data_IF_324462280571
#
_entry.id   IF_324462280571
#
_cell.length_a   1.000
_cell.length_b   1.000
_cell.length_c   1.000
_cell.angle_alpha   90.00
_cell.angle_beta   90.00
_cell.angle_gamma   90.00
#
_symmetry.space_group_name_H-M   'P 1'
#
loop_
_entity.id
_entity.type
_entity.pdbx_description
1 polymer ?
#
# COMPACT_ATOMS: atom_id res chain seq x y z
N UNK A 1 -17.97 -2.28 -26.86
CA UNK A 1 -18.91 -1.84 -27.90
C UNK A 1 -19.80 -2.82 -28.57
N UNK A 2 -20.75 -1.94 -28.65
CA UNK A 2 -22.08 -2.64 -29.05
C UNK A 2 -22.52 -2.46 -30.66
N UNK A 3 -22.13 -3.91 -31.36
CA UNK A 3 -22.47 -3.40 -32.53
C UNK A 3 -24.05 -4.19 -32.95
N UNK A 4 -25.02 -3.55 -32.52
CA UNK A 4 -26.16 -3.72 -32.15
C UNK A 4 -27.34 -4.11 -33.72
N UNK A 5 -26.41 -2.41 -34.27
CA UNK A 5 -26.95 -2.52 -36.06
C UNK A 5 -26.21 -3.57 -36.91
N UNK A 6 -25.27 -3.77 -36.86
CA UNK A 6 -24.27 -4.47 -37.52
C UNK A 6 -25.07 -5.96 -38.14
N UNK A 7 -25.94 -6.38 -39.11
CA UNK A 7 -26.78 -7.55 -38.79
C UNK A 7 -25.36 -8.54 -40.22
N UNK A 8 -25.41 -10.01 -39.91
CA UNK A 8 -24.72 -10.92 -40.55
C UNK A 8 -25.86 -11.05 -42.07
N UNK A 9 -25.54 -11.74 -42.44
CA UNK A 9 -26.12 -12.56 -44.01
C UNK A 9 -27.34 -13.31 -43.23
N UNK A 10 -27.52 -14.22 -42.16
CA UNK A 10 -28.64 -14.44 -41.60
C UNK A 10 -29.08 -13.89 -40.54
N UNK A 11 -29.26 -12.55 -40.72
CA UNK A 11 -29.79 -11.26 -40.49
C UNK A 11 -30.16 -11.84 -38.40
N UNK A 12 -28.80 -12.25 -38.24
CA UNK A 12 -28.37 -11.99 -36.47
C UNK A 12 -27.52 -11.10 -36.68
N UNK A 13 -27.37 -10.48 -35.15
CA UNK A 13 -26.56 -8.87 -34.96
C UNK A 13 -25.51 -9.60 -34.98
N UNK A 14 -24.02 -8.87 -35.49
CA UNK A 14 -23.02 -8.94 -35.07
C UNK A 14 -22.09 -9.51 -33.63
N UNK A 15 -23.08 -8.62 -33.09
CA UNK A 15 -22.90 -8.59 -30.92
C UNK A 15 -23.08 -10.68 -31.06
N UNK A 16 -24.31 -11.10 -31.62
CA UNK A 16 -24.54 -12.37 -30.65
C UNK A 16 -24.06 -13.62 -31.94
N UNK A 17 -23.16 -12.94 -32.99
CA UNK A 17 -22.97 -14.15 -33.58
C UNK A 17 -21.50 -14.06 -33.31
N UNK A 18 -20.56 -13.16 -32.82
CA UNK A 18 -19.29 -12.91 -32.00
C UNK A 18 -19.28 -13.12 -30.52
N UNK A 19 -20.60 -12.97 -30.15
CA UNK A 19 -20.43 -13.11 -28.49
C UNK A 19 -21.48 -14.21 -27.83
N UNK A 20 -22.27 -14.41 -28.55
CA UNK A 20 -23.21 -15.65 -28.42
C UNK A 20 -23.44 -17.22 -28.89
N UNK A 21 -22.19 -17.34 -30.02
CA UNK A 21 -22.01 -18.44 -30.40
C UNK A 21 -21.56 -20.06 -29.46
N UNK A 22 -20.60 -19.45 -28.39
CA UNK A 22 -20.33 -20.28 -27.40
C UNK A 22 -20.03 -20.35 -26.12
N UNK A 23 -21.13 -21.95 -25.41
CA UNK A 23 -20.74 -21.28 -24.13
C UNK A 23 -19.69 -20.46 -23.30
N UNK A 24 -18.71 -20.57 -23.49
CA UNK A 24 -17.59 -19.37 -22.69
C UNK A 24 -17.54 -18.55 -24.29
N UNK A 25 -17.59 -17.28 -23.48
CA UNK A 25 -17.33 -16.59 -25.10
C UNK A 25 -15.98 -15.49 -24.60
N UNK A 26 -14.74 -16.22 -25.19
CA UNK A 26 -13.70 -15.49 -24.62
C UNK A 26 -13.73 -13.75 -25.02
N UNK A 27 -13.78 -13.78 -26.07
CA UNK A 27 -14.45 -12.40 -26.93
C UNK A 27 -15.28 -11.22 -25.86
N UNK A 28 -16.42 -11.67 -25.15
CA UNK A 28 -17.04 -11.04 -23.83
C UNK A 28 -16.02 -10.97 -23.01
N UNK A 29 -15.20 -11.92 -22.19
CA UNK A 29 -14.69 -11.90 -21.01
C UNK A 29 -13.52 -11.75 -21.11
N UNK A 30 -12.93 -11.08 -22.31
CA UNK A 30 -11.74 -10.32 -22.22
C UNK A 30 -11.89 -8.56 -22.56
N UNK A 31 -12.84 -8.70 -23.16
CA UNK A 31 -13.52 -7.14 -23.32
C UNK A 31 -14.21 -6.49 -21.74
N UNK A 32 -14.73 -7.63 -21.53
CA UNK A 32 -15.43 -7.55 -20.02
C UNK A 32 -14.44 -7.01 -19.07
N UNK A 33 -13.62 -8.12 -18.93
CA UNK A 33 -12.05 -7.91 -17.51
C UNK A 33 -11.28 -6.29 -18.18
N UNK A 34 -11.74 -6.43 -19.65
CA UNK A 34 -10.34 -4.83 -19.96
C UNK A 34 -11.39 -3.54 -19.91
N UNK A 35 -12.94 -3.12 -19.69
CA UNK A 35 -13.36 -2.35 -19.91
C UNK A 35 -13.68 -2.09 -18.09
N UNK A 36 -13.99 -3.16 -16.95
CA UNK A 36 -14.20 -3.19 -16.24
C UNK A 36 -13.07 -3.60 -14.56
N UNK A 37 -12.55 -4.03 -15.07
CA UNK A 37 -11.47 -4.53 -13.86
C UNK A 37 -10.01 -3.53 -14.34
N UNK A 38 -9.53 -3.10 -16.02
CA UNK A 38 -8.56 -2.76 -16.10
C UNK A 38 -8.97 -1.01 -16.08
N UNK A 39 -10.09 -0.78 -17.05
CA UNK A 39 -10.13 0.76 -17.46
C UNK A 39 -10.75 1.66 -16.21
N UNK A 40 -11.65 0.75 -15.92
CA UNK A 40 -12.58 1.12 -14.56
C UNK A 40 -11.81 1.54 -12.94
N UNK A 41 -11.10 0.70 -13.10
CA UNK A 41 -10.33 0.70 -11.87
C UNK A 41 -9.11 1.24 -11.81
N UNK A 42 -8.35 1.77 -13.11
CA UNK A 42 -7.15 2.35 -13.38
C UNK A 42 -7.80 4.00 -13.09
N UNK A 43 -8.82 4.30 -13.61
CA UNK A 43 -9.31 5.69 -13.80
C UNK A 43 -9.04 6.08 -15.17
N UNK A 44 -8.94 5.60 -15.91
CA UNK A 44 -7.96 5.77 -17.41
C UNK A 44 -9.06 7.13 -17.83
N UNK A 45 -10.15 7.01 -17.93
CA UNK A 45 -11.03 8.70 -18.23
C UNK A 45 -10.68 9.50 -17.80
N UNK A 46 -10.45 10.12 -16.64
CA UNK A 46 -9.60 10.51 -15.59
C UNK A 46 -8.44 11.40 -16.26
N UNK A 47 -8.09 10.69 -16.86
CA UNK A 47 -6.73 11.11 -17.75
C UNK A 47 -6.84 11.20 -19.38
N UNK A 48 -7.63 10.56 -20.34
CA UNK A 48 -7.59 10.79 -21.83
C UNK A 48 -8.91 10.69 -21.90
N UNK A 49 -9.63 11.27 -23.29
CA UNK A 49 -11.01 11.28 -23.47
C UNK A 49 -10.63 10.38 -24.97
N UNK A 50 -10.97 9.06 -25.06
CA UNK A 50 -10.76 8.68 -26.50
C UNK A 50 -12.15 8.90 -27.01
N UNK A 51 -12.08 9.09 -28.60
CA UNK A 51 -13.34 9.51 -29.29
C UNK A 51 -13.24 8.47 -30.53
N UNK A 52 -14.16 7.68 -30.53
CA UNK A 52 -14.11 6.35 -31.40
C UNK A 52 -15.60 6.82 -32.20
N UNK A 53 -14.79 7.14 -34.11
CA UNK A 53 -15.67 7.18 -34.70
C UNK A 53 -15.50 6.25 -35.68
N UNK A 54 -16.45 4.98 -36.17
CA UNK A 54 -15.65 4.11 -36.67
C UNK A 54 -16.65 4.77 -38.49
N UNK A 55 -15.51 4.56 -39.31
CA UNK A 55 -14.12 3.63 -39.51
C UNK A 55 -12.97 4.46 -39.68
N UNK A 56 -13.40 5.81 -39.43
CA UNK A 56 -11.52 6.62 -38.77
C UNK A 56 -11.19 5.67 -37.74
N UNK A 57 -9.75 6.32 -37.67
CA UNK A 57 -9.05 5.71 -36.62
C UNK A 57 -9.41 6.38 -34.90
N UNK A 58 -9.10 5.92 -33.81
CA UNK A 58 -9.44 6.52 -32.49
C UNK A 58 -8.61 7.87 -32.79
N UNK A 59 -9.16 9.09 -31.92
CA UNK A 59 -8.45 10.41 -31.78
C UNK A 59 -8.33 10.39 -29.98
N UNK A 60 -7.44 10.60 -29.90
CA UNK A 60 -7.78 10.76 -28.06
C UNK A 60 -7.21 12.36 -27.53
N UNK A 61 -7.77 12.87 -26.62
CA UNK A 61 -7.71 14.34 -25.91
C UNK A 61 -6.92 13.57 -24.24
N UNK A 62 -5.47 14.50 -24.21
CA UNK A 62 -5.93 14.75 -22.45
C UNK A 62 -6.32 15.56 -22.30
N UNK A 63 -6.73 15.14 -20.98
CA UNK A 63 -8.11 16.33 -20.09
C UNK A 63 -6.43 17.33 -19.84
N UNK A 64 -7.04 18.53 -19.34
CA UNK A 64 -6.43 19.58 -19.21
C UNK A 64 -5.65 19.76 -18.05
N UNK A 65 -6.07 18.98 -16.58
CA UNK A 65 -5.24 18.60 -15.46
C UNK A 65 -3.95 17.90 -15.97
N UNK A 66 -3.89 16.45 -16.52
CA UNK A 66 -3.32 15.66 -16.55
C UNK A 66 -2.03 16.53 -17.67
N UNK A 67 -2.29 17.19 -18.85
CA UNK A 67 -1.80 17.93 -19.59
C UNK A 67 -0.91 18.71 -18.46
N UNK A 68 -1.32 19.78 -17.73
CA UNK A 68 -0.71 20.55 -16.84
C UNK A 68 0.53 19.76 -16.05
N UNK A 69 -0.05 18.65 -15.39
CA UNK A 69 0.73 17.38 -14.60
C UNK A 69 2.17 17.02 -15.39
N UNK A 70 2.06 16.48 -16.45
CA UNK A 70 2.68 15.72 -17.15
C UNK A 70 3.75 17.44 -17.67
N UNK A 71 3.43 18.36 -17.92
CA UNK A 71 4.56 19.64 -18.73
C UNK A 71 5.22 20.04 -17.36
N UNK A 72 4.60 19.84 -16.10
CA UNK A 72 5.44 20.16 -14.86
C UNK A 72 6.30 19.07 -14.71
N UNK A 73 5.92 17.56 -14.63
CA UNK A 73 6.96 16.67 -14.97
C UNK A 73 7.67 16.36 -15.28
N UNK A 74 7.50 16.93 -17.12
CA UNK A 74 8.42 16.95 -17.84
C UNK A 74 9.67 17.74 -17.73
N UNK A 75 9.60 18.98 -16.83
CA UNK A 75 10.21 20.28 -16.52
C UNK A 75 11.52 19.55 -15.58
N UNK A 76 10.65 19.12 -14.50
CA UNK A 76 11.45 17.81 -13.56
C UNK A 76 12.25 17.05 -14.22
N UNK A 77 12.14 16.36 -14.64
CA UNK A 77 12.84 15.07 -16.11
C UNK A 77 14.12 15.90 -16.57
N UNK A 78 13.38 16.65 -17.34
CA UNK A 78 14.24 17.95 -18.15
C UNK A 78 15.70 18.21 -16.99
N UNK A 79 15.11 18.77 -15.71
CA UNK A 79 16.73 18.92 -15.20
C UNK A 79 17.46 17.70 -14.36
N UNK A 80 16.27 16.59 -14.29
CA UNK A 80 17.36 15.91 -13.97
C UNK A 80 18.52 15.16 -14.56
N UNK A 81 17.84 15.32 -16.55
CA UNK A 81 18.68 14.80 -17.48
C UNK A 81 19.94 15.62 -17.83
N UNK A 82 20.07 17.10 -17.18
CA UNK A 82 20.36 17.98 -17.34
C UNK A 82 21.85 18.05 -16.20
N UNK A 83 21.07 17.47 -15.27
CA UNK A 83 22.40 17.51 -14.03
C UNK A 83 23.26 16.29 -14.69
N UNK A 84 22.62 15.09 -14.61
CA UNK A 84 23.29 13.74 -14.90
C UNK A 84 24.10 13.59 -16.23
N UNK A 85 23.69 14.63 -17.69
CA UNK A 85 24.37 14.85 -18.79
C UNK A 85 25.65 15.45 -18.68
N UNK A 86 25.85 16.23 -18.10
CA UNK A 86 27.18 16.64 -17.19
C UNK A 86 28.24 16.11 -16.43
N UNK A 87 27.68 15.12 -15.30
CA UNK A 87 28.07 14.54 -14.33
C UNK A 87 27.87 13.22 -14.03
N UNK A 88 28.48 11.93 -14.80
CA UNK A 88 28.07 11.07 -13.92
C UNK A 88 28.36 10.77 -12.71
N UNK A 89 29.19 10.97 -12.22
CA UNK A 89 29.69 10.83 -10.51
C UNK A 89 28.18 11.64 -9.98
N UNK A 90 27.14 12.95 -10.33
CA UNK A 90 26.47 13.23 -9.69
C UNK A 90 25.28 12.23 -9.52
N UNK A 91 25.07 11.35 -10.15
CA UNK A 91 24.53 9.96 -10.07
C UNK A 91 24.53 9.57 -9.10
N UNK A 92 25.72 9.57 -8.63
CA UNK A 92 26.33 8.81 -7.02
C UNK A 92 26.72 9.51 -5.83
N UNK A 93 26.42 10.82 -5.88
CA UNK A 93 26.17 11.70 -5.28
C UNK A 93 24.90 12.80 -4.94
N UNK A 94 23.66 12.55 -4.91
CA UNK A 94 22.80 12.72 -5.43
C UNK A 94 22.29 14.32 -4.73
N UNK A 95 23.10 15.18 -4.03
CA UNK A 95 23.31 15.89 -3.27
C UNK A 95 23.33 17.15 -4.34
N UNK A 96 23.85 17.35 -5.64
CA UNK A 96 23.80 18.12 -6.66
C UNK A 96 21.97 18.11 -7.09
N UNK A 97 21.81 16.43 -7.27
CA UNK A 97 19.93 17.10 -8.23
C UNK A 97 19.14 17.46 -7.05
N UNK A 98 19.66 17.03 -6.07
CA UNK A 98 19.06 17.56 -4.20
C UNK A 98 18.86 19.09 -4.95
N UNK A 99 19.89 19.88 -5.07
CA UNK A 99 20.01 21.01 -4.83
C UNK A 99 19.56 21.61 -5.67
N UNK A 100 19.68 21.39 -6.99
CA UNK A 100 19.40 21.73 -8.17
C UNK A 100 18.31 21.56 -8.26
N UNK A 101 17.51 20.48 -8.56
CA UNK A 101 16.11 20.33 -9.40
C UNK A 101 15.01 19.64 -7.85
N UNK A 102 15.27 20.72 -6.51
CA UNK A 102 14.37 20.90 -6.09
C UNK A 102 13.20 21.67 -5.93
N UNK A 103 13.59 22.89 -6.70
CA UNK A 103 11.97 23.82 -7.39
C UNK A 103 11.48 22.89 -7.89
N UNK A 104 11.63 22.47 -9.74
CA UNK A 104 10.89 22.02 -10.15
C UNK A 104 10.31 20.82 -9.52
N UNK A 105 10.41 19.81 -8.80
CA UNK A 105 9.73 18.60 -7.94
C UNK A 105 8.91 19.37 -6.95
N UNK A 106 9.14 20.28 -6.15
CA UNK A 106 8.35 21.16 -5.64
C UNK A 106 7.28 21.61 -6.32
N UNK A 107 7.49 22.24 -7.30
CA UNK A 107 6.69 22.78 -8.02
C UNK A 107 5.30 21.62 -8.80
N UNK A 108 5.90 20.64 -9.17
CA UNK A 108 5.24 19.46 -9.06
C UNK A 108 4.44 18.91 -8.42
N UNK A 109 5.10 18.79 -7.49
CA UNK A 109 4.36 17.83 -5.87
C UNK A 109 3.12 19.06 -5.60
N UNK A 110 3.31 20.32 -5.69
CA UNK A 110 2.64 21.08 -4.66
C UNK A 110 1.08 21.13 -6.03
N UNK A 111 1.45 20.90 -7.80
CA UNK A 111 0.22 20.98 -8.64
C UNK A 111 -0.43 19.71 -8.21
N UNK A 112 0.27 18.14 -7.79
CA UNK A 112 0.15 16.72 -7.55
C UNK A 112 -0.93 16.67 -6.49
N UNK A 113 -0.55 17.31 -4.72
CA UNK A 113 -0.97 17.81 -3.70
C UNK A 113 -2.22 18.05 -3.99
N UNK A 114 -2.14 19.42 -4.54
CA UNK A 114 -3.50 20.10 -4.95
C UNK A 114 -4.71 19.23 -5.25
N UNK A 115 -4.76 18.41 -6.48
CA UNK A 115 -5.43 17.63 -7.23
C UNK A 115 -5.47 15.89 -6.20
N UNK A 116 -4.62 15.63 -5.34
CA UNK A 116 -4.64 14.37 -4.72
C UNK A 116 -5.88 14.68 -3.70
N UNK A 117 -5.67 15.80 -2.73
CA UNK A 117 -6.46 16.58 -1.53
C UNK A 117 -8.11 16.48 -1.95
N UNK A 118 -8.02 16.80 -3.27
CA UNK A 118 -9.86 17.62 -3.86
C UNK A 118 -10.67 16.14 -4.11
N UNK A 119 -11.50 16.14 -3.22
CA UNK A 119 -12.16 15.14 -2.75
C UNK A 119 -13.31 14.64 -4.55
N UNK A 120 -13.72 15.83 -5.23
CA UNK A 120 -13.90 16.11 -6.38
C UNK A 120 -13.04 15.81 -7.70
N UNK A 121 -11.94 15.57 -7.41
CA UNK A 121 -11.45 15.22 -8.79
C UNK A 121 -10.37 13.89 -8.86
N UNK A 122 -10.84 13.28 -9.53
CA UNK A 122 -10.50 11.59 -10.29
C UNK A 122 -8.63 12.35 -10.74
N UNK A 123 -8.05 10.86 -10.56
CA UNK A 123 -6.81 11.12 -11.64
C UNK A 123 -6.22 9.18 -11.62
N UNK A 124 -5.99 9.38 -13.00
CA UNK A 124 -5.37 8.09 -13.66
C UNK A 124 -4.16 7.21 -12.61
N UNK A 125 -4.12 5.78 -12.36
CA UNK A 125 -3.64 5.44 -11.41
C UNK A 125 -2.17 5.34 -12.70
N UNK A 126 -1.76 6.01 -13.21
CA UNK A 126 -0.39 6.23 -13.88
C UNK A 126 0.17 7.49 -13.33
N UNK A 127 -0.40 8.60 -13.00
CA UNK A 127 -0.11 9.91 -12.28
C UNK A 127 0.14 9.64 -11.20
N UNK A 128 -0.69 8.28 -10.31
CA UNK A 128 -0.27 8.47 -8.70
C UNK A 128 1.34 7.42 -8.49
N UNK A 129 1.16 6.28 -9.54
CA UNK A 129 2.39 5.34 -10.11
C UNK A 129 3.76 6.37 -9.91
N UNK A 130 3.59 7.24 -11.18
CA UNK A 130 4.93 7.98 -11.45
C UNK A 130 5.08 8.87 -9.95
N UNK A 131 4.27 9.86 -9.53
CA UNK A 131 4.25 10.54 -8.41
C UNK A 131 4.79 9.98 -7.18
N UNK A 132 4.97 8.43 -6.77
CA UNK A 132 5.23 7.82 -5.80
C UNK A 132 6.23 6.88 -6.25
N UNK A 133 6.66 6.70 -7.72
CA UNK A 133 8.04 6.15 -8.12
C UNK A 133 8.83 7.67 -7.73
N UNK A 134 8.71 8.42 -8.21
CA UNK A 134 9.40 10.10 -8.22
C UNK A 134 10.06 10.39 -6.70
N UNK A 135 9.04 10.20 -5.68
CA UNK A 135 9.30 10.29 -4.16
C UNK A 135 10.22 9.24 -3.44
N UNK A 136 10.10 8.36 -4.57
CA UNK A 136 10.96 6.85 -3.67
C UNK A 136 12.13 7.57 -4.22
N UNK A 137 12.51 7.52 -5.41
CA UNK A 137 13.58 8.51 -6.02
C UNK A 137 14.49 9.29 -5.61
N UNK A 138 13.58 9.66 -5.02
CA UNK A 138 14.15 11.30 -4.39
C UNK A 138 14.54 11.11 -3.11
N UNK A 139 13.60 10.39 -1.90
CA UNK A 139 13.82 10.42 -0.73
C UNK A 139 14.94 9.20 -0.40
N UNK A 140 14.57 7.73 -1.29
CA UNK A 140 15.35 6.34 -1.45
C UNK A 140 16.97 6.21 -2.14
N UNK A 141 16.41 6.56 -2.91
CA UNK A 141 17.65 6.42 -4.16
C UNK A 141 18.64 7.72 -3.66
N UNK A 142 18.70 9.21 -4.23
CA UNK A 142 19.24 10.10 -3.84
C UNK A 142 19.57 10.51 -2.54
N UNK A 143 18.70 9.87 -1.46
CA UNK A 143 18.51 10.61 -0.32
C UNK A 143 17.97 12.05 0.03
N UNK A 144 17.64 13.04 -0.80
CA UNK A 144 17.42 14.12 -1.06
C UNK A 144 16.05 14.63 0.15
N UNK A 145 15.77 13.59 1.04
CA UNK A 145 14.66 13.80 2.18
C UNK A 145 15.85 14.49 3.13
N UNK A 146 14.96 15.62 3.57
CA UNK A 146 15.80 16.61 4.51
C UNK A 146 15.69 15.86 6.11
N UNK A 147 17.45 15.06 6.24
CA UNK A 147 17.60 13.94 7.48
C UNK A 147 17.18 15.02 8.54
N UNK A 148 15.89 14.87 8.70
CA UNK A 148 15.24 15.10 10.01
C UNK A 148 16.14 15.96 11.04
N UNK A 149 15.97 17.43 10.49
CA UNK A 149 17.09 18.35 11.20
C UNK A 149 17.06 18.69 12.80
N UNK A 150 17.58 17.50 13.57
CA UNK A 150 17.71 17.51 14.96
C UNK A 150 17.44 18.25 15.46
N UNK A 151 18.43 19.55 15.03
CA UNK A 151 18.43 20.42 15.64
C UNK A 151 16.58 21.28 15.39
N UNK A 152 15.85 21.88 14.82
CA UNK A 152 14.67 21.96 14.54
C UNK A 152 13.46 21.35 15.42
N UNK A 153 13.78 20.22 15.77
CA UNK A 153 12.58 19.62 16.30
C UNK A 153 13.19 19.46 17.95
N UNK A 154 14.73 19.45 18.07
CA UNK A 154 14.99 19.61 19.50
C UNK A 154 14.24 20.52 20.37
N UNK A 155 13.56 22.06 20.08
CA UNK A 155 12.69 22.88 20.51
C UNK A 155 11.58 22.56 21.40
N UNK A 156 10.65 22.00 20.15
CA UNK A 156 9.73 21.62 20.29
C UNK A 156 9.59 20.42 21.74
N UNK A 157 10.18 19.45 21.30
CA UNK A 157 10.67 18.38 22.41
C UNK A 157 11.13 18.73 23.87
N UNK A 158 11.78 19.79 23.98
CA UNK A 158 11.81 20.55 24.86
C UNK A 158 10.60 21.12 25.79
N UNK A 159 9.73 22.15 25.11
CA UNK A 159 8.97 22.93 25.29
C UNK A 159 8.05 21.69 25.81
N UNK A 160 7.47 20.47 25.18
CA UNK A 160 6.35 19.89 25.50
C UNK A 160 7.30 19.08 27.16
N UNK A 161 8.42 18.97 27.41
CA UNK A 161 8.49 18.19 28.88
C UNK A 161 8.56 19.31 29.29
N UNK A 162 8.91 20.16 29.56
CA UNK A 162 8.80 21.37 30.53
C UNK A 162 6.98 21.68 30.66
N UNK A 163 6.63 21.91 29.82
CA UNK A 163 4.98 21.94 29.84
C UNK A 163 4.32 20.57 31.22
N UNK A 164 4.58 19.58 30.70
CA UNK A 164 4.29 18.20 31.40
C UNK A 164 4.95 18.18 32.78
N UNK A 165 6.26 18.75 33.26
CA UNK A 165 6.70 19.35 34.44
C UNK A 165 5.92 19.82 34.84
N UNK A 166 5.71 20.94 34.65
CA UNK A 166 4.95 22.43 34.83
C UNK A 166 3.55 21.81 35.35
N UNK A 167 2.61 21.38 34.89
CA UNK A 167 1.53 20.44 34.53
C UNK A 167 1.56 19.58 36.23
N UNK A 168 2.36 18.79 36.29
CA UNK A 168 2.68 18.02 37.05
C UNK A 168 2.84 18.57 38.75
N UNK A 169 3.64 19.31 38.48
CA UNK A 169 4.14 20.41 39.66
C UNK A 169 2.80 21.13 40.30
N UNK A 170 2.15 21.77 39.34
CA UNK A 170 0.90 22.44 39.84
C UNK A 170 0.17 21.76 39.91
N UNK A 171 0.01 20.04 39.52
CA UNK A 171 -1.66 19.32 39.68
C UNK A 171 -0.87 18.84 41.64
N UNK A 172 0.35 18.72 41.46
CA UNK A 172 0.86 17.63 42.84
C UNK A 172 0.68 18.93 43.90
N UNK A 173 0.97 20.15 43.80
CA UNK A 173 0.84 21.20 44.57
C UNK A 173 -0.58 21.55 44.95
N UNK A 174 -1.28 21.45 44.28
CA UNK A 174 -2.85 22.05 44.45
C UNK A 174 -3.49 20.81 45.01
N UNK A 175 -3.22 19.38 44.45
CA UNK A 175 -3.92 18.41 45.45
C UNK A 175 -3.12 18.30 46.96
N UNK A 176 -2.09 18.89 47.27
CA UNK A 176 -1.46 18.97 48.61
C UNK A 176 -2.62 19.81 49.26
N UNK A 177 -2.27 21.11 48.64
CA UNK A 177 -3.35 22.28 49.54
C UNK A 177 -4.55 22.03 49.48
N UNK A 178 -5.67 21.49 48.42
CA UNK A 178 -6.52 20.56 48.71
C UNK A 178 -7.01 19.64 50.00
N UNK A 179 -5.87 19.09 49.42
CA UNK A 179 -5.42 17.58 50.70
C UNK A 179 -5.38 18.44 52.32
N UNK A 180 -4.25 18.87 52.11
CA UNK A 180 -4.62 20.21 53.62
C UNK A 180 -4.04 19.65 54.67
N UNK A 181 -2.79 19.32 54.58
CA UNK A 181 -1.90 18.90 55.61
C UNK A 181 -2.85 18.25 56.96
N UNK A 182 -4.03 17.76 56.83
CA UNK A 182 -4.82 16.83 58.40
C UNK A 182 -4.46 15.61 58.64
N UNK A 183 -4.28 15.47 59.62
CA UNK A 183 -4.20 13.93 59.69
C UNK A 183 -5.75 13.17 59.21
N UNK A 184 -5.17 12.20 58.52
CA UNK A 184 -6.80 12.08 57.92
C UNK A 184 -6.79 10.89 59.35
N UNK A 185 -7.51 11.16 60.62
CA UNK A 185 -8.14 10.63 61.72
C UNK A 185 -8.99 9.34 60.63
N UNK A 186 -7.79 8.30 60.25
CA UNK A 186 -8.35 7.06 60.02
C UNK A 186 -9.89 6.01 60.94
N UNK A 187 -10.95 6.38 60.84
CA UNK A 187 -12.08 5.92 60.93
C UNK A 187 -11.78 4.77 60.42
N UNK A 188 -11.30 3.46 61.40
CA UNK A 188 -11.86 2.58 60.80
C UNK A 188 -12.82 2.11 61.09
N UNK A 189 -13.91 2.03 60.29
CA UNK A 189 -15.26 1.14 60.26
C UNK A 189 -15.23 -0.29 60.83
N UNK A 190 -14.83 -0.42 62.12
CA UNK A 190 -15.44 -1.67 62.72
C UNK A 190 -16.57 -2.30 62.46
N UNK A 191 -16.11 -3.99 61.95
CA UNK A 191 -17.11 -4.45 61.20
C UNK A 191 -18.64 -4.21 61.19
N UNK A 192 -19.32 -3.88 60.50
CA UNK A 192 -21.11 -3.99 60.19
C UNK A 192 -21.34 -5.65 60.41
N UNK A 193 -22.12 -6.46 60.70
CA UNK A 193 -22.67 -7.53 60.82
C UNK A 193 -23.07 -7.63 59.21
N UNK A 194 -22.46 -8.65 58.41
CA UNK A 194 -23.09 -8.86 57.12
C UNK A 194 -24.67 -9.33 57.23
N UNK A 195 -25.26 -7.88 56.85
CA UNK A 195 -26.50 -7.93 56.41
C UNK A 195 -26.87 -8.21 54.94
N UNK A 196 -27.15 -9.44 54.59
CA UNK A 196 -27.68 -9.78 53.22
C UNK A 196 -29.17 -8.58 53.45
N UNK A 197 -29.20 -7.84 52.43
CA UNK A 197 -29.92 -7.50 51.60
C UNK A 197 -29.67 -5.76 50.53
N UNK A 198 -29.52 -6.27 49.57
CA UNK A 198 -29.47 -4.63 48.72
C UNK A 198 -28.70 -3.68 48.57
N UNK A 199 -27.78 -3.79 47.93
CA UNK A 199 -26.99 -2.82 47.12
C UNK A 199 -28.00 -1.90 46.29
N UNK A 200 -29.00 -1.09 46.36
CA UNK A 200 -29.38 -0.25 45.22
C UNK A 200 -28.59 0.78 44.39
N UNK A 201 -27.80 0.04 43.57
CA UNK A 201 -27.27 0.76 42.71
C UNK A 201 -28.05 0.81 41.43
N UNK A 202 -28.14 2.64 42.00
CA UNK A 202 -29.72 3.13 40.39
C UNK A 202 -28.40 2.80 39.16
N UNK A 203 -29.04 2.20 38.45
CA UNK A 203 -28.82 1.70 36.81
C UNK A 203 -28.75 3.85 36.32
N UNK A 204 -27.81 3.60 35.31
CA UNK A 204 -28.20 3.40 33.85
C UNK A 204 -27.18 3.51 33.15
N UNK A 205 -26.47 2.86 32.51
CA UNK A 205 -26.25 2.21 30.65
C UNK A 205 -25.35 3.31 30.45
N UNK A 206 -24.70 2.67 29.84
CA UNK A 206 -24.15 2.00 28.07
C UNK A 206 -25.42 2.56 26.92
N UNK A 207 -24.28 3.33 26.45
CA UNK A 207 -24.65 2.93 24.62
C UNK A 207 -23.44 3.56 23.96
N UNK A 208 -22.33 2.71 23.37
CA UNK A 208 -22.78 1.31 23.00
C UNK A 208 -23.86 1.15 21.39
N UNK A 209 -23.32 1.85 20.63
CA UNK A 209 -23.80 2.05 19.12
C UNK A 209 -22.53 2.25 17.93
N UNK A 210 -21.73 1.31 17.35
CA UNK A 210 -21.15 0.50 16.43
C UNK A 210 -20.22 1.00 16.54
N UNK A 211 -18.87 0.25 16.76
CA UNK A 211 -17.77 0.26 16.34
C UNK A 211 -17.88 -1.51 15.85
N UNK A 212 -18.50 -1.92 15.05
CA UNK A 212 -18.51 -3.06 13.94
C UNK A 212 -16.92 -3.59 13.47
N UNK A 213 -15.58 -3.44 14.96
CA UNK A 213 -14.61 -4.15 14.38
C UNK A 213 -15.12 -5.41 14.13
N UNK A 214 -14.78 -5.66 12.60
CA UNK A 214 -14.60 -7.37 12.21
C UNK A 214 -13.11 -7.40 12.83
N UNK A 215 -13.28 -7.98 13.75
CA UNK A 215 -11.73 -8.90 13.95
C UNK A 215 -11.95 -9.88 12.58
N UNK A 216 -11.50 -9.29 11.69
CA UNK A 216 -10.63 -10.28 11.19
C UNK A 216 -9.05 -11.08 11.35
N UNK A 217 -9.31 -11.85 12.57
CA UNK A 217 -8.01 -12.68 12.86
C UNK A 217 -7.82 -13.10 11.58
N UNK A 218 -6.46 -12.09 11.08
CA UNK A 218 -5.65 -13.04 10.03
C UNK A 218 -5.26 -14.23 11.23
N UNK A 219 -5.47 -15.48 10.85
CA UNK A 219 -4.84 -16.48 11.54
C UNK A 219 -3.37 -16.11 11.49
N UNK A 220 -2.91 -15.56 12.39
CA UNK A 220 -1.27 -15.52 12.85
C UNK A 220 -1.27 -17.40 12.56
N UNK A 221 -1.68 -18.08 11.93
CA UNK A 221 -0.44 -19.42 11.36
C UNK A 221 0.80 -18.88 10.74
N UNK A 222 1.61 -18.71 11.46
CA UNK A 222 3.44 -18.48 11.30
C UNK A 222 3.47 -19.60 11.63
N UNK A 223 3.31 -20.48 10.14
CA UNK A 223 4.05 -21.64 9.69
C UNK A 223 5.47 -20.75 9.62
N UNK A 224 6.26 -20.90 10.66
CA UNK A 224 7.49 -20.57 10.19
C UNK A 224 8.17 -21.21 8.46
N UNK A 225 8.50 -19.98 7.75
CA UNK A 225 9.01 -19.62 6.44
C UNK A 225 10.47 -20.07 6.53
N UNK A 226 10.37 -21.11 6.03
CA UNK A 226 12.46 -21.85 6.01
C UNK A 226 12.29 -21.16 5.14
N UNK A 227 12.89 -19.56 5.07
CA UNK A 227 13.95 -19.00 3.88
C UNK A 227 15.50 -19.23 4.53
N UNK A 228 15.82 -19.83 3.45
CA UNK A 228 17.40 -19.26 3.47
C UNK A 228 17.10 -18.15 3.27
N UNK A 229 18.16 -17.27 4.05
CA UNK A 229 18.61 -16.25 3.99
C UNK A 229 19.87 -16.26 2.90
N UNK A 230 20.10 -15.85 1.71
CA UNK A 230 21.02 -16.00 1.30
C UNK A 230 21.42 -15.18 0.47
N UNK A 231 22.29 -13.46 0.70
CA UNK A 231 21.98 -12.44 -0.52
C UNK A 231 21.74 -13.01 -1.59
N UNK A 232 21.05 -11.69 -2.23
CA UNK A 232 20.76 -12.26 -3.88
C UNK A 232 22.10 -11.37 -4.79
N UNK A 233 22.25 -12.41 -5.67
CA UNK A 233 23.03 -12.03 -6.72
C UNK A 233 22.81 -10.97 -7.46
N UNK A 234 24.08 -9.81 -7.55
CA UNK A 234 23.38 -8.78 -8.27
C UNK A 234 23.80 -9.13 -9.77
N UNK A 235 24.23 -10.06 -10.24
CA UNK A 235 24.36 -10.46 -11.80
C UNK A 235 23.00 -11.28 -12.11
N UNK A 236 21.95 -11.68 -11.51
CA UNK A 236 20.41 -12.24 -12.01
C UNK A 236 19.55 -11.46 -11.70
N UNK A 237 18.94 -12.24 -12.43
CA UNK A 237 17.05 -11.39 -12.35
C UNK A 237 16.55 -11.79 -10.99
N UNK A 238 16.65 -10.11 -10.53
CA UNK A 238 15.70 -10.30 -9.18
C UNK A 238 14.06 -11.09 -9.25
N UNK A 239 13.32 -11.55 -9.88
CA UNK A 239 12.27 -12.17 -10.06
C UNK A 239 12.82 -13.50 -10.16
N UNK A 240 13.73 -14.02 -11.16
CA UNK A 240 14.48 -15.31 -11.35
C UNK A 240 14.63 -16.01 -9.54
N UNK A 241 15.35 -15.11 -8.71
CA UNK A 241 15.67 -15.22 -7.75
C UNK A 241 14.45 -15.19 -6.64
N UNK A 242 13.70 -14.78 -7.13
CA UNK A 242 12.23 -14.69 -6.10
C UNK A 242 11.47 -15.54 -6.29
N UNK A 243 11.28 -16.48 -7.50
CA UNK A 243 10.67 -17.57 -8.07
C UNK A 243 11.28 -18.49 -7.35
N UNK A 244 12.73 -18.80 -7.14
CA UNK A 244 13.47 -19.79 -7.00
C UNK A 244 13.47 -20.15 -4.85
N UNK A 245 13.42 -19.03 -4.62
CA UNK A 245 13.03 -18.98 -3.39
C UNK A 245 11.84 -19.34 -2.91
N UNK A 246 10.32 -18.75 -3.77
CA UNK A 246 9.55 -19.26 -3.27
C UNK A 246 9.00 -20.73 -3.79
N UNK A 247 9.89 -21.14 -4.95
CA UNK A 247 9.65 -22.80 -5.44
C UNK A 247 9.28 -23.95 -4.13
N UNK A 248 10.22 -23.89 -2.83
CA UNK A 248 9.61 -24.52 -2.23
C UNK A 248 8.27 -24.41 -1.50
N UNK A 249 7.41 -23.40 -1.40
CA UNK A 249 6.35 -23.00 -1.56
C UNK A 249 5.14 -23.71 -1.89
N UNK A 250 5.41 -23.97 -3.40
CA UNK A 250 4.59 -24.70 -4.09
C UNK A 250 4.90 -25.51 -4.62
N UNK A 251 5.95 -26.30 -4.24
CA UNK A 251 6.32 -27.55 -4.72
C UNK A 251 5.00 -28.73 -4.94
N UNK A 252 3.96 -28.30 -3.82
CA UNK A 252 2.96 -29.54 -4.15
C UNK A 252 2.03 -29.43 -5.86
N UNK A 253 1.88 -28.11 -5.65
CA UNK A 253 1.13 -27.62 -6.92
C UNK A 253 2.24 -27.29 -8.39
N UNK A 254 3.09 -27.34 -8.32
CA UNK A 254 4.17 -27.99 -9.16
C UNK A 254 4.00 -29.56 -9.58
N UNK A 255 3.96 -30.23 -8.37
CA UNK A 255 3.72 -31.82 -8.60
C UNK A 255 2.85 -32.23 -9.67
N UNK A 256 1.25 -31.68 -8.69
CA UNK A 256 0.10 -31.97 -9.86
C UNK A 256 0.32 -31.43 -11.01
N UNK A 257 0.93 -30.10 -11.34
CA UNK A 257 1.05 -29.66 -13.00
C UNK A 257 2.01 -30.68 -13.51
N UNK A 258 2.76 -31.15 -13.01
CA UNK A 258 3.69 -31.98 -13.94
C UNK A 258 2.93 -33.49 -14.11
N UNK A 259 2.36 -33.71 -12.82
CA UNK A 259 1.40 -35.06 -13.17
C UNK A 259 0.57 -34.99 -14.49
N UNK A 260 -0.26 -34.13 -14.36
CA UNK A 260 -0.91 -33.05 -15.38
C UNK A 260 -0.81 -33.09 -17.25
N UNK A 261 0.86 -32.23 -17.01
CA UNK A 261 1.54 -32.67 -18.43
C UNK A 261 2.13 -34.07 -18.41
N UNK A 262 2.36 -34.80 -17.57
CA UNK A 262 2.78 -36.65 -17.74
C UNK A 262 1.37 -37.21 -18.20
N UNK A 263 0.35 -36.95 -18.23
CA UNK A 263 -0.84 -37.46 -18.45
C UNK A 263 -1.11 -37.12 -19.90
N UNK A 264 -0.89 -35.67 -19.83
CA UNK A 264 -1.47 -34.88 -21.16
C UNK A 264 -0.42 -35.42 -22.48
N UNK A 265 1.18 -35.75 -22.41
CA UNK A 265 1.94 -35.94 -22.72
C UNK A 265 2.25 -37.43 -23.50
N UNK A 266 1.68 -38.62 -22.40
CA UNK A 266 1.33 -39.90 -22.59
C UNK A 266 0.37 -40.15 -23.59
N UNK A 267 -0.37 -39.25 -24.02
CA UNK A 267 -1.63 -39.18 -24.88
C UNK A 267 -1.58 -38.94 -26.16
N UNK A 268 -1.88 -40.01 -26.99
CA UNK A 268 -1.54 -39.22 -28.39
C UNK A 268 -3.28 -39.00 -29.15
N UNK A 269 -4.23 -38.50 -28.18
CA UNK A 269 -5.33 -37.98 -28.82
C UNK A 269 -6.01 -38.10 -27.27
N UNK A 270 -6.29 -36.64 -26.99
CA UNK A 270 -6.61 -36.10 -25.71
C UNK A 270 -7.49 -34.15 -25.39
N UNK A 271 -8.73 -34.70 -25.24
CA UNK A 271 -9.13 -32.94 -25.03
C UNK A 271 -9.04 -32.41 -23.49
N UNK A 272 -8.22 -33.07 -22.76
CA UNK A 272 -7.85 -33.04 -21.35
C UNK A 272 -6.36 -31.76 -21.46
N UNK A 273 -6.77 -30.71 -20.68
CA UNK A 273 -5.56 -29.58 -20.75
C UNK A 273 -5.42 -29.44 -19.63
N UNK A 274 -4.01 -29.28 -18.93
CA UNK A 274 -3.53 -28.65 -17.68
C UNK A 274 -3.75 -27.36 -17.00
N UNK A 275 -4.38 -26.63 -17.75
CA UNK A 275 -4.75 -25.22 -18.01
C UNK A 275 -5.27 -24.76 -16.51
N UNK A 276 -5.80 -25.22 -15.75
CA UNK A 276 -6.34 -25.16 -13.92
C UNK A 276 -5.38 -25.54 -12.98
N UNK A 277 -4.45 -26.45 -13.31
CA UNK A 277 -3.11 -26.52 -12.33
C UNK A 277 -2.25 -25.79 -12.87
N UNK A 278 -2.10 -25.11 -13.78
CA UNK A 278 -0.87 -24.09 -14.50
C UNK A 278 -1.33 -22.58 -13.81
N UNK A 279 -2.60 -22.12 -13.61
CA UNK A 279 -2.78 -21.11 -13.23
C UNK A 279 -2.75 -21.10 -11.66
N UNK A 280 -3.37 -22.22 -11.04
CA UNK A 280 -3.22 -22.56 -9.51
C UNK A 280 -1.76 -22.59 -8.85
N UNK A 281 -0.90 -23.31 -9.33
CA UNK A 281 0.67 -22.85 -9.58
C UNK A 281 1.30 -21.42 -9.74
N UNK A 282 0.32 -21.06 -10.65
CA UNK A 282 0.89 -19.20 -11.02
C UNK A 282 0.33 -18.38 -9.85
N UNK A 283 -0.52 -18.61 -9.56
CA UNK A 283 -1.38 -17.92 -8.62
C UNK A 283 -0.91 -18.16 -7.02
N UNK A 284 -0.51 -18.75 -6.42
CA UNK A 284 0.44 -19.27 -5.15
C UNK A 284 1.82 -18.62 -5.27
N UNK A 285 2.41 -18.84 -5.98
CA UNK A 285 4.11 -18.46 -6.67
C UNK A 285 3.87 -17.00 -6.83
N UNK A 286 3.01 -16.28 -7.59
CA UNK A 286 3.04 -14.81 -7.45
C UNK A 286 2.36 -13.89 -5.75
N UNK A 287 2.16 -14.81 -5.68
CA UNK A 287 1.31 -14.62 -3.77
C UNK A 287 2.59 -14.48 -2.66
N UNK A 288 3.33 -15.70 -2.94
CA UNK A 288 4.55 -15.29 -2.22
C UNK A 288 5.64 -14.84 -2.84
N UNK A 289 5.88 -14.35 -3.67
CA UNK A 289 6.92 -13.16 -4.38
C UNK A 289 6.23 -12.17 -3.83
N UNK A 290 4.68 -11.16 -3.65
CA UNK A 290 4.28 -10.40 -3.62
C UNK A 290 4.76 -10.31 -2.03
N UNK A 291 4.67 -11.33 -1.40
CA UNK A 291 4.85 -11.13 0.58
C UNK A 291 6.22 -11.05 0.54
N UNK A 292 7.20 -11.81 -0.33
CA UNK A 292 8.39 -11.80 0.10
C UNK A 292 8.88 -10.68 -0.53
N UNK A 293 8.69 -9.52 -1.37
CA UNK A 293 9.18 -8.23 -2.16
C UNK A 293 8.67 -7.23 -1.06
N UNK A 294 7.45 -7.49 -0.10
CA UNK A 294 6.66 -6.71 0.67
C UNK A 294 7.58 -6.44 1.97
N UNK A 295 8.61 -7.73 2.56
CA UNK A 295 9.25 -7.70 3.84
C UNK A 295 10.28 -7.44 3.16
N UNK A 296 10.75 -6.62 2.82
CA UNK A 296 12.19 -5.72 2.19
C UNK A 296 12.89 -4.63 2.36
N UNK A 297 11.49 -3.96 3.48
CA UNK A 297 11.40 -2.94 4.31
C UNK A 297 12.04 -3.03 5.60
N UNK A 298 12.58 -2.52 6.38
CA UNK A 298 12.78 -2.94 7.70
C UNK A 298 11.35 -2.69 8.73
N UNK A 299 11.04 -4.25 9.30
CA UNK A 299 10.15 -4.40 9.70
C UNK A 299 10.53 -3.94 11.16
N UNK A 300 9.80 -2.87 11.56
CA UNK A 300 10.01 -2.03 12.87
C UNK A 300 9.15 -2.56 13.54
N UNK A 301 8.46 -3.54 14.55
CA UNK A 301 7.65 -4.02 15.01
C UNK A 301 7.98 -3.16 16.11
N UNK A 302 6.36 -2.58 16.80
CA UNK A 302 6.12 -1.52 17.68
C UNK A 302 6.65 -2.28 19.16
N UNK A 303 6.88 -3.40 19.28
CA UNK A 303 8.01 -4.25 20.51
C UNK A 303 9.10 -4.00 20.40
N UNK A 304 10.01 -3.45 19.37
CA UNK A 304 11.20 -3.22 19.26
C UNK A 304 11.70 -1.89 19.62
N UNK A 305 10.21 -1.12 19.98
CA UNK A 305 10.45 0.82 20.10
C UNK A 305 10.55 0.58 21.37
N UNK A 306 9.51 -0.52 22.35
CA UNK A 306 9.96 -0.64 23.42
C UNK A 306 10.96 -1.25 24.76
N UNK A 307 11.93 -1.97 23.58
CA UNK A 307 13.35 -2.73 24.23
C UNK A 307 13.98 -1.54 24.52
N UNK A 308 14.51 -0.37 22.94
CA UNK A 308 15.42 0.28 23.13
C UNK A 308 15.25 1.52 24.05
N UNK A 309 13.75 1.75 24.89
CA UNK A 309 13.38 2.55 25.77
C UNK A 309 13.62 2.81 27.01
N UNK A 310 13.39 0.52 27.84
CA UNK A 310 13.36 0.31 28.60
C UNK A 310 14.84 0.28 29.01
N UNK A 311 15.93 -0.34 28.39
CA UNK A 311 17.54 -0.31 28.55
C UNK A 311 18.09 0.65 28.82
N UNK A 312 17.53 1.78 28.14
CA UNK A 312 18.18 3.02 28.75
C UNK A 312 17.89 3.88 30.44
N UNK A 313 16.72 3.26 30.77
CA UNK A 313 16.12 3.56 32.06
C UNK A 313 16.08 2.99 33.01
N UNK A 314 17.46 1.93 33.32
CA UNK A 314 17.98 1.32 34.09
C UNK A 314 19.32 1.16 34.57
N UNK A 315 20.07 1.87 33.48
CA UNK A 315 21.32 1.83 33.13
C UNK A 315 22.21 3.16 34.12
N UNK A 316 21.28 3.96 35.04
CA UNK A 316 21.27 5.24 35.37
C UNK A 316 20.75 5.11 36.60
N UNK A 317 20.75 4.31 37.64
CA UNK A 317 20.80 4.07 39.22
C UNK A 317 22.07 3.99 39.57
#
# INVERSE_FOLDING_TARGET
MHLNNIFSLDNRTCTDVIYGGYLLSYSRDISDALNDQIWEQSRCSSCINITFHFPDKPTYKMLDQTQIWEDKYLNFQQCVDNVTAYDEWAFRNGTTICQTCKDPLENLFNYFWKIYIDPDTDFCVDVETIMNDTMHLWNDVWKCADTKDRKKDRPLMIITLIVLIIFTLLFYSASYIQGGGRQRNFILYSGMPVVEERARLLSTSASGSDLAVVNFQRSNRIRAMSHKEEPLNPDEDQLTQYRERCAGHVEKLKEILDECNDRVNSRTETEETCHQEMMDYIHELDHCVGDAQSVQGPEITITQIFDFAFADLVGSL
#
